data_IF_843443348512
#
_entry.id   IF_843443348512
#
_cell.length_a   1.000
_cell.length_b   1.000
_cell.length_c   1.000
_cell.angle_alpha   90.00
_cell.angle_beta   90.00
_cell.angle_gamma   90.00
#
_symmetry.space_group_name_H-M   'P 1'
#
loop_
_entity.id
_entity.type
_entity.pdbx_description
1 polymer ?
#
# COMPACT_ATOMS: atom_id res chain seq x y z
N UNK A 1 -73.00 -32.30 26.96
CA UNK A 1 -74.22 -31.46 26.16
C UNK A 1 -73.89 -30.85 25.49
N UNK A 2 -73.62 -30.94 23.91
CA UNK A 2 -74.84 -30.75 22.62
C UNK A 2 -74.76 -29.23 22.18
N UNK A 3 -74.32 -29.00 21.28
CA UNK A 3 -75.01 -28.70 19.88
C UNK A 3 -74.19 -27.51 19.23
N UNK A 4 -73.87 -26.97 17.92
CA UNK A 4 -74.06 -27.72 16.65
C UNK A 4 -73.38 -26.69 15.53
N UNK A 5 -72.94 -27.33 14.55
CA UNK A 5 -72.45 -26.65 12.90
C UNK A 5 -73.50 -25.34 12.56
N UNK A 6 -73.13 -24.58 12.07
CA UNK A 6 -73.38 -24.47 10.29
C UNK A 6 -72.83 -24.08 9.40
N UNK A 7 -72.55 -24.51 8.59
CA UNK A 7 -72.13 -23.83 7.16
C UNK A 7 -72.34 -22.83 6.47
N UNK A 8 -71.49 -21.52 5.69
CA UNK A 8 -71.96 -21.20 4.30
C UNK A 8 -70.63 -20.71 3.57
N UNK A 9 -70.65 -21.47 2.29
CA UNK A 9 -70.11 -21.18 1.38
C UNK A 9 -69.97 -20.09 0.60
N UNK A 10 -69.15 -19.72 0.01
CA UNK A 10 -68.54 -17.99 -0.71
C UNK A 10 -67.61 -18.21 -1.43
N UNK A 11 -67.72 -17.97 -2.96
CA UNK A 11 -66.83 -18.42 -3.95
C UNK A 11 -65.76 -17.59 -4.37
N UNK A 12 -65.13 -17.84 -5.19
CA UNK A 12 -63.62 -17.27 -5.63
C UNK A 12 -63.43 -15.85 -6.07
N UNK A 13 -62.56 -15.05 -5.07
CA UNK A 13 -62.05 -13.46 -5.47
C UNK A 13 -60.62 -13.57 -6.44
N UNK A 14 -61.14 -13.16 -7.22
CA UNK A 14 -59.36 -12.73 -8.28
C UNK A 14 -58.67 -13.09 -7.92
N UNK A 15 -57.12 -13.35 -8.68
CA UNK A 15 -55.68 -12.92 -8.34
C UNK A 15 -55.26 -11.27 -9.05
N UNK A 16 -55.46 -10.44 -8.33
CA UNK A 16 -54.31 -9.28 -8.80
C UNK A 16 -53.14 -9.15 -9.24
N UNK A 17 -52.83 -9.05 -10.37
CA UNK A 17 -51.73 -9.49 -11.25
C UNK A 17 -50.93 -8.27 -10.47
N UNK A 18 -50.58 -7.51 -9.57
CA UNK A 18 -49.88 -6.53 -9.21
C UNK A 18 -48.57 -6.69 -8.22
N UNK A 19 -47.78 -7.72 -8.42
CA UNK A 19 -46.61 -7.88 -7.30
C UNK A 19 -45.09 -8.34 -8.15
N UNK A 20 -44.37 -7.69 -8.91
CA UNK A 20 -43.01 -7.48 -9.94
C UNK A 20 -42.31 -6.66 -9.76
N UNK A 21 -42.17 -6.30 -8.98
CA UNK A 21 -40.90 -5.33 -8.47
C UNK A 21 -39.83 -5.41 -7.07
N UNK A 22 -39.53 -7.13 -6.62
CA UNK A 22 -38.69 -7.21 -5.76
C UNK A 22 -37.75 -6.74 -6.01
N UNK A 23 -36.88 -5.97 -6.10
CA UNK A 23 -35.49 -5.34 -6.21
C UNK A 23 -34.46 -6.60 -6.13
N UNK A 24 -33.42 -6.84 -7.04
CA UNK A 24 -32.81 -7.82 -6.74
C UNK A 24 -31.53 -7.54 -5.01
N UNK A 25 -31.92 -8.15 -4.07
CA UNK A 25 -31.06 -8.16 -3.37
C UNK A 25 -29.74 -8.55 -3.56
N UNK A 26 -28.91 -7.25 -3.26
CA UNK A 26 -27.30 -7.72 -3.47
C UNK A 26 -26.43 -8.82 -3.01
N UNK A 27 -26.06 -9.57 -3.17
CA UNK A 27 -25.18 -10.73 -2.56
C UNK A 27 -25.21 -10.48 -1.51
N UNK A 28 -25.67 -11.09 0.02
CA UNK A 28 -25.31 -10.32 1.69
C UNK A 28 -23.57 -11.03 1.16
N UNK A 29 -22.49 -9.71 1.59
CA UNK A 29 -21.29 -10.29 1.92
C UNK A 29 -21.38 -10.88 3.33
N UNK A 30 -20.74 -12.28 3.34
CA UNK A 30 -20.27 -13.04 4.61
C UNK A 30 -19.20 -12.15 5.19
N UNK A 31 -18.50 -11.09 4.44
CA UNK A 31 -17.69 -10.37 4.93
C UNK A 31 -17.68 -9.82 5.76
N UNK A 32 -17.53 -9.42 7.18
CA UNK A 32 -17.45 -7.95 7.75
C UNK A 32 -17.21 -6.55 7.85
N UNK A 33 -17.16 -5.94 8.59
CA UNK A 33 -17.20 -4.55 8.13
C UNK A 33 -15.43 -4.58 7.54
N UNK A 34 -15.37 -3.78 6.68
CA UNK A 34 -13.55 -3.42 6.32
C UNK A 34 -12.85 -2.88 7.91
N UNK A 35 -11.68 -3.32 7.43
CA UNK A 35 -10.45 -3.38 8.48
C UNK A 35 -10.15 -1.70 8.61
N UNK A 36 -10.54 -0.94 7.43
CA UNK A 36 -10.39 0.02 7.76
C UNK A 36 -11.21 1.12 6.85
N UNK A 37 -12.24 2.10 7.07
CA UNK A 37 -13.01 3.02 6.04
C UNK A 37 -12.95 4.62 6.76
N UNK A 38 -12.46 5.02 5.80
CA UNK A 38 -12.39 6.60 5.85
C UNK A 38 -13.01 7.43 4.55
N UNK A 39 -13.53 8.51 5.06
CA UNK A 39 -14.62 9.50 4.32
C UNK A 39 -14.61 10.75 4.08
N UNK A 40 -14.03 11.08 3.36
CA UNK A 40 -13.98 13.03 3.57
C UNK A 40 -13.23 13.49 4.20
N UNK A 41 -12.16 12.50 4.23
CA UNK A 41 -11.13 12.97 5.48
C UNK A 41 -10.35 14.45 5.15
N UNK A 42 -10.50 15.24 6.09
CA UNK A 42 -9.75 16.79 5.45
C UNK A 42 -8.94 17.17 6.89
N UNK A 43 -7.24 17.11 6.80
CA UNK A 43 -7.29 17.43 7.88
C UNK A 43 -6.25 18.92 7.56
N UNK A 44 -6.11 20.21 8.10
CA UNK A 44 -5.52 21.52 8.12
C UNK A 44 -4.54 21.84 9.50
N UNK A 45 -2.75 21.95 9.52
CA UNK A 45 -2.48 22.63 10.12
C UNK A 45 -2.22 23.70 10.17
N UNK A 46 -2.35 24.79 11.37
CA UNK A 46 -1.73 26.36 11.54
C UNK A 46 -3.30 26.89 11.21
N UNK A 47 -3.38 28.52 10.86
CA UNK A 47 -4.44 29.44 11.41
C UNK A 47 -4.21 30.14 9.87
N UNK A 48 -5.52 30.90 9.59
CA UNK A 48 -5.59 31.89 8.98
C UNK A 48 -4.39 31.76 7.64
N UNK A 49 -4.06 32.47 6.45
CA UNK A 49 -3.40 32.39 5.02
C UNK A 49 -2.51 31.24 5.16
N UNK A 50 -1.70 30.91 6.19
CA UNK A 50 -0.34 29.81 6.45
C UNK A 50 -0.96 29.15 6.59
N UNK A 51 -2.32 28.17 6.66
CA UNK A 51 -2.70 27.16 6.47
C UNK A 51 -2.69 25.84 5.66
N UNK A 52 -1.51 25.11 6.04
CA UNK A 52 -1.73 24.13 4.99
C UNK A 52 -2.64 22.93 5.33
N UNK A 53 -3.01 22.25 4.39
CA UNK A 53 -4.28 21.30 4.34
C UNK A 53 -3.11 20.28 4.04
N UNK A 54 -3.29 19.44 4.81
CA UNK A 54 -2.09 17.82 5.11
C UNK A 54 -3.05 17.10 4.30
N UNK A 55 -4.27 17.03 4.34
CA UNK A 55 -5.13 16.10 3.84
C UNK A 55 -6.22 16.68 3.45
N UNK A 56 -7.22 16.20 2.20
CA UNK A 56 -7.92 17.04 1.84
C UNK A 56 -9.10 15.53 0.89
N UNK A 57 -10.07 15.61 1.47
CA UNK A 57 -11.13 15.40 0.78
C UNK A 57 -11.14 13.23 0.58
N UNK A 58 -10.23 12.92 1.30
CA UNK A 58 -9.63 11.78 1.51
C UNK A 58 -10.62 10.77 1.41
N UNK A 59 -10.84 9.79 0.79
CA UNK A 59 -12.28 8.93 0.88
C UNK A 59 -11.44 7.70 0.57
N UNK A 60 -10.80 6.00 1.60
CA UNK A 60 -10.41 4.83 1.02
C UNK A 60 -11.12 3.95 1.92
N UNK A 61 -11.57 2.56 1.53
CA UNK A 61 -11.31 1.56 2.24
C UNK A 61 -10.36 0.19 2.01
N UNK A 62 -9.78 -0.33 3.33
CA UNK A 62 -8.76 -1.15 3.43
C UNK A 62 -9.65 -2.75 3.70
N UNK A 63 -9.89 -3.52 3.15
CA UNK A 63 -10.11 -4.81 3.17
C UNK A 63 -9.36 -5.91 4.02
N UNK A 64 -10.34 -6.40 5.03
CA UNK A 64 -9.62 -7.10 6.01
C UNK A 64 -8.66 -8.12 5.09
N UNK A 65 -7.42 -8.80 5.76
CA UNK A 65 -6.18 -9.19 5.15
C UNK A 65 -5.58 -8.74 4.01
N UNK A 66 -5.91 -7.56 3.69
CA UNK A 66 -5.42 -6.83 2.12
C UNK A 66 -4.14 -6.50 2.67
N UNK A 67 -2.90 -5.89 1.95
CA UNK A 67 -1.91 -5.27 1.93
C UNK A 67 -2.14 -4.17 1.18
N UNK A 68 -2.49 -2.59 1.83
CA UNK A 68 -2.84 -1.05 0.97
C UNK A 68 -1.59 -0.56 1.27
N UNK A 69 -0.89 -0.04 -0.10
CA UNK A 69 0.02 0.79 -0.24
C UNK A 69 -0.33 2.35 -0.11
N UNK A 70 0.15 3.25 0.78
CA UNK A 70 0.03 4.60 0.68
C UNK A 70 1.32 5.12 0.33
N UNK A 71 1.05 5.11 -1.60
CA UNK A 71 2.58 5.87 -2.44
C UNK A 71 2.39 7.48 -2.30
N UNK A 72 3.40 7.80 -2.36
CA UNK A 72 3.66 9.34 -2.55
C UNK A 72 4.83 10.06 -1.72
N UNK A 73 5.26 11.60 -2.82
CA UNK A 73 6.54 12.36 -1.67
C UNK A 73 6.21 12.69 -0.29
N UNK A 74 7.01 13.25 -0.05
CA UNK A 74 7.22 13.84 1.25
C UNK A 74 6.21 14.93 1.39
N UNK A 75 5.57 15.03 2.59
CA UNK A 75 4.58 15.95 2.31
C UNK A 75 3.23 15.72 1.70
N UNK A 76 3.26 14.54 0.92
CA UNK A 76 1.60 14.32 0.43
C UNK A 76 0.73 14.08 1.16
N UNK A 77 0.73 14.08 2.78
CA UNK A 77 -0.45 13.42 3.72
C UNK A 77 -0.26 12.29 4.04
N UNK A 78 0.90 11.35 3.60
CA UNK A 78 0.59 9.99 4.05
C UNK A 78 0.37 9.41 5.78
N UNK A 79 1.47 10.32 6.15
CA UNK A 79 1.44 10.11 7.60
C UNK A 79 0.76 10.82 8.36
N UNK A 80 0.26 12.08 7.55
CA UNK A 80 -0.97 12.18 8.54
C UNK A 80 -2.19 11.95 8.33
N UNK A 81 -2.56 11.43 7.30
CA UNK A 81 -3.43 10.31 7.57
C UNK A 81 -3.75 8.78 7.32
N UNK A 82 -2.35 7.89 8.54
CA UNK A 82 -2.48 7.40 9.34
C UNK A 82 -2.58 7.77 10.94
N UNK A 83 -1.71 9.00 11.25
CA UNK A 83 -2.50 9.83 12.17
C UNK A 83 -3.53 10.05 12.43
N UNK A 84 -4.23 10.15 11.57
CA UNK A 84 -6.17 10.26 11.73
C UNK A 84 -6.49 8.90 12.28
N UNK A 85 -6.49 7.87 11.24
CA UNK A 85 -6.41 6.50 11.46
C UNK A 85 -6.54 6.36 12.57
N UNK A 86 -5.15 6.13 12.98
CA UNK A 86 -4.79 6.19 14.63
C UNK A 86 -5.71 6.67 15.77
N UNK A 87 -5.83 8.06 15.11
CA UNK A 87 -6.84 9.18 16.55
C UNK A 87 -6.22 9.81 17.03
N UNK A 88 -4.49 9.94 16.71
CA UNK A 88 -3.41 10.82 17.31
C UNK A 88 -3.64 11.95 16.68
N UNK A 89 -4.14 12.28 15.62
CA UNK A 89 -4.79 13.73 15.00
C UNK A 89 -5.55 13.55 14.90
N UNK A 90 -6.53 14.78 15.04
CA UNK A 90 -8.15 14.61 15.13
C UNK A 90 -8.43 15.50 13.59
N UNK A 91 -9.33 14.87 12.31
CA UNK A 91 -9.59 15.57 11.55
C UNK A 91 -10.34 16.61 11.59
N UNK A 92 -10.63 17.75 10.42
CA UNK A 92 -11.01 19.07 10.59
C UNK A 92 -13.06 18.42 9.96
N UNK A 93 -12.40 17.50 9.19
CA UNK A 93 -14.10 16.70 8.69
C UNK A 93 -13.69 15.29 8.15
N UNK A 94 -14.72 14.52 7.92
CA UNK A 94 -14.92 13.32 7.74
C UNK A 94 -15.31 12.39 8.31
N UNK A 95 -15.18 11.11 8.60
CA UNK A 95 -14.68 9.87 9.15
C UNK A 95 -14.13 8.94 8.99
N UNK A 96 -13.30 8.66 10.41
CA UNK A 96 -12.90 7.14 10.53
C UNK A 96 -13.43 5.98 10.98
N UNK A 97 -13.54 5.04 10.08
CA UNK A 97 -14.08 3.69 11.02
C UNK A 97 -13.14 2.34 11.23
N UNK A 98 -12.93 1.96 11.97
CA UNK A 98 -11.66 1.17 12.29
C UNK A 98 -12.54 -0.22 12.61
N UNK A 99 -12.81 -1.70 11.54
CA UNK A 99 -13.22 -2.47 11.79
C UNK A 99 -15.10 -2.23 12.07
N UNK A 100 -15.47 -1.22 11.48
CA UNK A 100 -16.60 -0.89 11.77
C UNK A 100 -17.09 0.17 13.12
N UNK A 101 -16.43 0.52 13.80
CA UNK A 101 -16.27 1.06 15.01
C UNK A 101 -15.68 2.65 14.81
N UNK A 102 -16.91 3.75 14.72
CA UNK A 102 -16.20 4.70 14.56
C UNK A 102 -14.72 5.49 15.65
N UNK A 103 -13.60 6.16 15.03
CA UNK A 103 -12.21 6.63 16.26
C UNK A 103 -12.72 7.48 17.14
N UNK A 104 -13.81 8.14 16.75
CA UNK A 104 -14.40 9.74 17.68
C UNK A 104 -14.91 8.74 18.95
N UNK A 105 -15.88 8.27 18.60
CA UNK A 105 -16.99 7.73 19.92
C UNK A 105 -16.39 5.97 20.69
N UNK A 106 -16.02 5.36 19.51
CA UNK A 106 -15.30 4.02 19.58
C UNK A 106 -14.31 3.61 20.37
N UNK A 107 -13.12 4.61 20.79
CA UNK A 107 -11.63 4.04 20.48
C UNK A 107 -11.27 2.72 21.06
N UNK A 108 -11.81 2.62 21.94
CA UNK A 108 -11.17 1.00 23.02
C UNK A 108 -11.46 0.09 21.87
N UNK A 109 -12.91 -0.56 21.09
CA UNK A 109 -13.17 -0.91 20.29
C UNK A 109 -13.04 -0.83 19.13
N UNK A 110 -12.39 0.44 18.67
CA UNK A 110 -11.68 0.89 17.32
C UNK A 110 -10.17 -0.02 16.98
N UNK A 111 -9.60 0.19 18.89
CA UNK A 111 -7.64 0.23 18.41
C UNK A 111 -7.62 -1.06 19.39
N UNK A 112 -8.60 -2.06 19.64
CA UNK A 112 -8.04 -3.34 20.35
C UNK A 112 -7.22 -4.27 19.81
N UNK A 113 -7.11 -4.03 18.30
CA UNK A 113 -6.63 -5.51 17.22
C UNK A 113 -5.59 -4.47 16.28
N UNK A 114 -5.02 -3.78 16.86
CA UNK A 114 -4.67 -2.37 15.36
C UNK A 114 -3.44 -1.75 16.69
N UNK A 115 -2.28 -2.32 15.98
CA UNK A 115 -1.01 -1.68 15.93
C UNK A 115 -0.03 -0.86 14.72
N UNK A 116 0.73 -0.21 15.72
CA UNK A 116 1.36 1.11 14.61
C UNK A 116 3.10 0.95 14.95
N UNK A 117 3.59 0.89 13.68
CA UNK A 117 5.17 1.66 13.51
C UNK A 117 5.09 2.73 12.88
N UNK A 118 5.06 3.51 13.73
CA UNK A 118 5.15 5.18 13.39
C UNK A 118 6.80 5.63 12.99
N UNK A 119 7.15 6.42 11.54
CA UNK A 119 8.16 6.84 11.68
C UNK A 119 8.73 7.62 12.35
N UNK A 120 9.94 7.59 13.37
CA UNK A 120 10.66 8.36 14.36
C UNK A 120 10.16 7.93 15.66
N UNK A 121 9.33 7.04 15.78
CA UNK A 121 8.81 6.60 17.14
C UNK A 121 9.90 5.52 17.22
N UNK A 122 9.76 5.02 18.57
CA UNK A 122 10.49 3.75 19.21
C UNK A 122 9.67 3.16 19.24
N UNK A 123 9.90 2.29 18.66
CA UNK A 123 9.07 0.98 18.67
C UNK A 123 9.69 -0.45 19.57
N UNK A 124 10.74 0.26 20.29
CA UNK A 124 11.63 -0.72 21.25
C UNK A 124 11.76 -0.14 21.95
N UNK A 125 12.39 -0.82 23.33
CA UNK A 125 12.95 -0.58 24.40
C UNK A 125 14.26 -0.85 24.39
N UNK A 126 15.46 0.00 23.97
CA UNK A 126 16.70 -0.62 23.72
C UNK A 126 17.67 -1.27 25.29
N UNK A 127 17.03 -0.81 25.74
CA UNK A 127 17.66 -1.74 27.30
C UNK A 127 17.13 -3.00 27.87
N UNK A 128 16.00 -3.38 26.68
CA UNK A 128 15.42 -4.58 27.25
C UNK A 128 16.02 -5.77 26.23
N UNK A 129 16.48 -6.83 26.67
CA UNK A 129 16.32 -7.87 25.05
C UNK A 129 15.24 -7.94 24.08
N UNK A 130 15.36 -8.76 23.04
CA UNK A 130 14.65 -8.71 22.19
C UNK A 130 13.16 -9.96 22.82
N UNK A 131 13.16 -10.87 23.08
CA UNK A 131 12.10 -11.00 24.21
C UNK A 131 11.54 -10.57 24.86
N UNK A 132 12.14 -9.17 25.96
CA UNK A 132 11.74 -9.01 26.56
C UNK A 132 10.98 -7.56 26.38
N UNK A 133 10.78 -7.14 24.58
CA UNK A 133 10.43 -5.96 24.31
C UNK A 133 9.41 -6.52 23.67
N UNK A 134 8.98 -8.00 22.91
CA UNK A 134 8.02 -8.54 22.34
C UNK A 134 7.28 -9.00 23.84
N UNK A 135 7.49 -9.40 25.15
CA UNK A 135 6.65 -9.27 25.74
C UNK A 135 5.91 -8.38 26.69
N UNK A 136 6.89 -7.15 26.77
CA UNK A 136 6.59 -5.45 26.99
C UNK A 136 5.45 -5.18 26.34
N UNK A 137 5.18 -5.46 24.90
CA UNK A 137 4.89 -4.54 24.17
C UNK A 137 3.22 -5.18 23.79
N UNK A 138 3.23 -7.00 23.76
CA UNK A 138 2.15 -7.41 24.66
C UNK A 138 1.66 -7.00 25.65
N UNK A 139 1.63 -6.47 26.54
CA UNK A 139 1.64 -6.03 27.60
C UNK A 139 0.86 -4.96 27.92
N UNK A 140 1.28 -4.05 27.52
CA UNK A 140 0.59 -2.57 26.97
C UNK A 140 -0.64 -2.70 26.04
N UNK A 141 -0.33 -3.64 25.11
CA UNK A 141 -1.44 -4.19 23.99
C UNK A 141 -3.13 -4.94 24.56
N UNK A 142 -2.57 -5.10 25.93
CA UNK A 142 -3.76 -5.54 27.46
C UNK A 142 -3.35 -7.51 27.28
N UNK A 143 -2.53 -7.92 26.48
CA UNK A 143 -2.35 -9.14 26.10
C UNK A 143 -1.33 -9.58 27.37
N UNK A 144 -1.96 -10.84 27.49
CA UNK A 144 -0.81 -11.76 28.91
C UNK A 144 -0.04 -12.32 28.00
N UNK A 145 1.30 -11.82 28.23
CA UNK A 145 2.80 -11.99 27.35
C UNK A 145 3.28 -13.89 27.39
N UNK A 146 2.38 -14.55 28.39
CA UNK A 146 2.29 -16.01 28.39
C UNK A 146 1.65 -16.52 27.53
N UNK A 147 0.40 -16.19 27.03
CA UNK A 147 -0.31 -16.90 26.72
C UNK A 147 -0.53 -16.21 24.93
N UNK A 148 0.87 -15.96 24.99
CA UNK A 148 1.55 -15.48 23.23
C UNK A 148 2.41 -15.61 22.76
N UNK A 149 3.74 -16.38 24.10
CA UNK A 149 4.80 -16.87 24.16
C UNK A 149 5.23 -17.65 22.75
N UNK A 150 4.03 -18.41 22.61
CA UNK A 150 4.33 -19.52 21.31
C UNK A 150 4.35 -18.45 20.01
N UNK A 151 3.57 -17.55 19.76
CA UNK A 151 3.41 -16.28 18.71
C UNK A 151 4.91 -15.95 18.87
N UNK A 152 5.31 -14.96 19.64
CA UNK A 152 6.63 -14.60 20.43
C UNK A 152 7.64 -15.24 19.61
N UNK A 153 7.96 -16.46 20.27
CA UNK A 153 9.00 -17.29 19.53
C UNK A 153 9.07 -17.49 17.62
N UNK A 154 7.83 -17.73 17.58
CA UNK A 154 7.59 -18.29 15.78
C UNK A 154 7.96 -16.59 14.94
N UNK A 155 7.45 -15.38 15.58
CA UNK A 155 7.97 -13.93 14.93
C UNK A 155 9.66 -14.06 15.21
N UNK A 156 9.79 -14.39 16.11
CA UNK A 156 11.61 -14.42 16.71
C UNK A 156 12.48 -15.16 15.61
N UNK A 157 12.14 -16.30 15.49
CA UNK A 157 12.44 -17.51 14.20
C UNK A 157 12.20 -16.86 12.92
N UNK A 158 10.98 -16.26 12.49
CA UNK A 158 10.52 -15.62 11.28
C UNK A 158 11.65 -14.56 10.62
N UNK A 159 11.99 -13.90 11.74
CA UNK A 159 12.33 -12.29 11.05
C UNK A 159 14.15 -12.73 11.98
N UNK A 160 14.70 -13.78 12.08
CA UNK A 160 16.00 -14.50 11.93
C UNK A 160 16.13 -13.73 13.94
N UNK A 161 15.78 -13.67 14.07
CA UNK A 161 16.05 -13.13 15.51
C UNK A 161 16.18 -13.65 16.84
N UNK A 162 15.85 -15.46 16.44
CA UNK A 162 15.77 -16.51 17.64
C UNK A 162 17.25 -16.49 18.34
N UNK A 163 18.50 -16.63 17.72
CA UNK A 163 19.80 -16.45 18.39
C UNK A 163 20.12 -15.36 19.11
N UNK A 164 19.44 -14.13 18.87
CA UNK A 164 19.35 -12.59 19.46
C UNK A 164 18.38 -12.60 20.57
N UNK A 165 17.24 -13.47 21.04
CA UNK A 165 16.29 -13.35 21.54
C UNK A 165 16.76 -12.25 23.09
N UNK A 166 18.00 -13.27 23.59
CA UNK A 166 18.37 -12.92 25.02
C UNK A 166 19.49 -11.57 25.05
N UNK A 167 19.23 -10.67 23.64
CA UNK A 167 20.61 -10.03 23.41
C UNK A 167 19.46 -8.68 23.15
N UNK A 168 19.96 -7.71 24.38
CA UNK A 168 19.84 -6.29 24.80
C UNK A 168 19.01 -5.26 23.10
N UNK A 169 18.77 -5.02 22.68
CA UNK A 169 17.98 -3.90 21.36
C UNK A 169 19.50 -3.35 20.94
N UNK A 170 19.96 -2.70 22.02
CA UNK A 170 21.29 -1.58 22.16
C UNK A 170 22.18 -2.56 20.90
N UNK A 171 22.48 -3.72 20.97
CA UNK A 171 23.55 -4.07 20.73
C UNK A 171 23.43 -4.87 19.39
N UNK A 172 22.31 -4.63 18.78
CA UNK A 172 22.03 -5.21 17.66
C UNK A 172 22.23 -4.23 16.44
N UNK A 173 22.69 -4.25 15.29
CA UNK A 173 22.83 -3.94 13.84
C UNK A 173 21.44 -2.97 13.69
N UNK A 174 21.07 -1.97 13.15
CA UNK A 174 20.20 -0.99 12.52
C UNK A 174 19.20 -2.12 12.03
N UNK A 175 19.51 -2.99 11.28
CA UNK A 175 18.26 -3.49 10.71
C UNK A 175 17.97 -4.69 11.74
N UNK A 176 18.39 -5.61 12.03
CA UNK A 176 18.14 -6.44 13.38
C UNK A 176 16.92 -5.11 14.09
N UNK A 177 17.60 -4.02 14.64
CA UNK A 177 16.55 -3.26 15.22
C UNK A 177 14.85 -2.89 14.57
N UNK A 178 15.20 -2.89 13.27
CA UNK A 178 13.66 -2.59 12.53
C UNK A 178 13.12 -3.97 12.45
N UNK A 179 13.62 -4.93 12.74
CA UNK A 179 12.68 -6.20 12.81
C UNK A 179 12.35 -6.58 14.10
N UNK A 180 13.01 -5.97 15.25
CA UNK A 180 12.18 -5.92 16.46
C UNK A 180 11.51 -5.00 16.90
N UNK A 181 11.17 -4.28 15.76
CA UNK A 181 10.21 -2.63 15.69
C UNK A 181 8.68 -3.36 15.74
N UNK A 182 9.41 -4.24 14.12
CA UNK A 182 8.28 -4.89 13.72
C UNK A 182 7.53 -5.74 14.98
N UNK A 183 8.41 -7.02 15.20
CA UNK A 183 7.90 -7.59 15.68
C UNK A 183 7.10 -7.26 17.03
N UNK A 184 8.09 -6.11 17.70
CA UNK A 184 7.14 -5.49 18.91
C UNK A 184 5.74 -5.10 18.65
N UNK A 185 5.58 -4.78 17.48
CA UNK A 185 4.57 -4.35 16.99
C UNK A 185 3.17 -5.37 16.75
N UNK A 186 3.64 -6.62 16.61
CA UNK A 186 2.74 -8.08 16.16
C UNK A 186 3.22 -8.44 17.30
N UNK A 187 3.71 -8.27 18.26
CA UNK A 187 3.68 -9.64 19.77
C UNK A 187 2.63 -9.56 20.06
N UNK A 188 1.52 -8.23 19.94
CA UNK A 188 0.05 -8.40 20.87
C UNK A 188 -1.31 -9.42 19.86
N UNK A 189 -0.63 -9.25 18.93
CA UNK A 189 -2.11 -10.55 17.60
C UNK A 189 -2.57 -9.25 16.98
N UNK A 190 -2.02 -7.82 16.92
CA UNK A 190 -3.03 -6.84 16.24
C UNK A 190 -3.41 -7.90 14.46
N UNK A 191 -5.20 -7.21 14.29
CA UNK A 191 -5.25 -7.45 12.87
C UNK A 191 -5.13 -6.64 12.31
N UNK A 192 -4.73 -5.40 12.82
CA UNK A 192 -4.64 -4.52 11.36
C UNK A 192 -3.45 -3.53 12.22
N UNK A 193 -2.48 -3.72 10.93
CA UNK A 193 -1.25 -3.17 11.38
C UNK A 193 -0.59 -1.96 10.67
N UNK A 194 -0.40 -0.63 10.93
CA UNK A 194 0.11 0.63 9.84
C UNK A 194 1.55 0.42 10.27
N UNK A 195 2.01 0.64 9.37
CA UNK A 195 3.85 0.47 9.14
C UNK A 195 4.02 1.45 8.22
N UNK A 196 4.29 3.14 9.13
CA UNK A 196 4.99 4.30 8.49
C UNK A 196 6.48 4.05 7.99
N UNK A 197 6.73 4.49 6.90
CA UNK A 197 7.71 4.52 5.90
C UNK A 197 9.27 2.76 6.95
N UNK A 198 8.27 1.59 6.81
CA UNK A 198 9.18 0.86 7.65
C UNK A 198 10.80 0.47 6.88
N UNK A 199 11.04 0.65 5.87
CA UNK A 199 12.41 -0.03 4.99
C UNK A 199 13.10 1.48 4.72
N UNK A 200 12.74 2.52 6.04
CA UNK A 200 13.48 3.85 6.24
C UNK A 200 15.00 3.86 6.33
N UNK A 201 16.07 4.06 5.93
CA UNK A 201 17.45 3.84 6.30
C UNK A 201 18.26 2.74 6.64
N UNK A 202 17.29 1.49 6.10
CA UNK A 202 18.00 0.27 5.93
C UNK A 202 18.92 0.42 4.90
N UNK A 203 19.73 -0.70 4.50
CA UNK A 203 20.67 -1.29 3.60
C UNK A 203 19.28 -2.31 2.44
N UNK A 204 20.13 -2.05 1.10
CA UNK A 204 19.60 -2.57 0.30
C UNK A 204 18.95 -4.20 0.57
N UNK A 205 20.09 -4.82 1.13
CA UNK A 205 19.88 -6.06 1.92
C UNK A 205 18.64 -6.59 2.98
N UNK A 206 19.03 -5.45 3.95
CA UNK A 206 17.88 -5.41 5.39
C UNK A 206 16.79 -5.25 4.65
N UNK A 207 16.59 -3.89 3.74
CA UNK A 207 15.45 -3.57 2.94
C UNK A 207 14.36 -4.80 2.05
N UNK A 208 14.87 -5.88 1.69
CA UNK A 208 15.06 -6.87 0.94
C UNK A 208 14.35 -7.38 1.50
N UNK A 209 15.05 -8.26 2.32
CA UNK A 209 14.49 -8.97 3.75
C UNK A 209 13.54 -8.59 4.69
N UNK A 210 13.29 -7.53 4.75
CA UNK A 210 12.01 -7.20 5.49
C UNK A 210 10.86 -6.90 4.64
N UNK A 211 10.83 -6.51 3.12
CA UNK A 211 9.61 -6.22 2.67
C UNK A 211 9.48 -8.45 2.31
N UNK A 212 10.23 -8.63 1.88
CA UNK A 212 10.05 -10.01 1.89
C UNK A 212 8.57 -11.02 3.50
N UNK A 213 9.75 -10.35 4.25
CA UNK A 213 8.92 -10.93 5.44
C UNK A 213 7.43 -10.19 5.64
N UNK A 214 7.34 -8.78 5.04
CA UNK A 214 6.10 -8.36 5.44
C UNK A 214 4.71 -9.15 4.78
N UNK A 215 5.34 -9.16 3.39
CA UNK A 215 4.41 -10.05 2.88
C UNK A 215 4.22 -11.68 2.91
N UNK A 216 5.04 -12.55 3.24
CA UNK A 216 5.00 -13.36 3.91
C UNK A 216 3.67 -13.28 5.34
N UNK A 217 4.42 -12.86 6.32
CA UNK A 217 3.19 -12.53 7.61
C UNK A 217 1.94 -12.25 7.01
N UNK A 218 2.06 -11.10 6.01
CA UNK A 218 0.33 -10.50 5.94
C UNK A 218 -0.24 -12.11 4.96
N UNK A 219 0.50 -13.09 4.24
CA UNK A 219 -0.26 -14.07 3.44
C UNK A 219 -0.50 -15.23 4.38
N UNK A 220 0.22 -15.27 5.49
CA UNK A 220 0.35 -16.32 6.23
C UNK A 220 -0.56 -16.31 7.72
N UNK A 221 -0.50 -15.31 8.09
CA UNK A 221 -1.12 -15.15 9.23
C UNK A 221 -2.65 -14.28 8.70
N UNK A 222 -3.07 -14.01 7.50
CA UNK A 222 -3.87 -13.24 7.44
C UNK A 222 -4.00 -11.74 7.65
N UNK A 223 -3.17 -10.81 7.79
CA UNK A 223 -2.56 -9.86 8.40
C UNK A 223 -3.21 -8.51 7.39
N UNK A 224 -3.64 -7.79 7.94
CA UNK A 224 -4.29 -6.46 6.94
C UNK A 224 -3.07 -5.41 7.82
N UNK A 225 -2.31 -4.83 6.51
CA UNK A 225 -1.23 -3.90 6.64
C UNK A 225 -1.46 -2.82 5.62
N UNK A 226 -1.72 -1.95 6.37
CA UNK A 226 -1.60 -0.28 5.70
C UNK A 226 0.16 0.46 6.22
N UNK A 227 0.58 0.31 4.64
CA UNK A 227 2.63 0.27 4.99
C UNK A 227 2.15 1.80 3.69
N UNK A 228 2.85 2.81 4.64
CA UNK A 228 3.37 3.92 3.94
C UNK A 228 5.02 3.74 3.13
N UNK A 229 5.13 4.12 2.10
CA UNK A 229 6.71 4.75 1.66
C UNK A 229 6.40 5.60 0.36
N UNK A 230 7.85 6.26 0.20
CA UNK A 230 8.06 6.96 -1.17
C UNK A 230 8.97 6.15 -1.64
N UNK A 231 9.19 4.88 -1.32
CA UNK A 231 9.70 3.94 -2.33
C UNK A 231 8.90 3.06 -3.18
N UNK A 232 8.57 3.19 -4.16
CA UNK A 232 8.14 2.38 -5.29
C UNK A 232 8.25 0.92 -5.27
N UNK A 233 9.46 0.35 -5.17
CA UNK A 233 10.05 -1.04 -5.29
C UNK A 233 9.39 -1.66 -3.94
N UNK A 234 9.35 -0.49 -2.75
CA UNK A 234 8.60 -1.42 -1.51
C UNK A 234 7.49 -1.54 -1.72
N UNK A 235 6.80 -0.77 -2.36
CA UNK A 235 5.36 -1.27 -2.33
C UNK A 235 5.14 -2.36 -3.53
N UNK A 236 5.67 -1.77 -4.54
CA UNK A 236 5.00 -2.95 -5.57
C UNK A 236 5.62 -4.51 -5.04
N UNK A 237 6.44 -4.67 -3.97
CA UNK A 237 7.17 -5.73 -3.70
C UNK A 237 5.98 -6.70 -1.99
N UNK A 238 5.36 -5.76 -1.63
CA UNK A 238 4.42 -5.67 -0.29
C UNK A 238 2.97 -5.78 -0.68
N UNK A 239 2.49 -4.72 -1.51
CA UNK A 239 1.57 -4.32 -1.59
C UNK A 239 0.96 -5.20 -2.47
N UNK A 240 -1.02 -5.09 -2.43
CA UNK A 240 -1.79 -5.66 -3.13
C UNK A 240 -2.75 -4.59 -4.37
N UNK A 241 -2.72 -3.50 -3.31
CA UNK A 241 -3.33 -2.31 -3.30
C UNK A 241 -2.42 -1.11 -3.79
N UNK A 242 -2.47 0.05 -3.92
CA UNK A 242 -2.14 1.26 -3.82
C UNK A 242 -2.76 2.20 -3.96
N UNK A 243 -2.57 3.22 -2.96
CA UNK A 243 -3.08 4.95 -2.92
C UNK A 243 -2.27 5.61 -3.37
N UNK A 244 -2.05 6.23 -4.07
CA UNK A 244 -1.14 7.64 -4.55
C UNK A 244 -1.94 8.54 -4.25
N UNK A 245 -0.90 9.40 -3.45
CA UNK A 245 -1.10 10.43 -2.76
C UNK A 245 -0.31 11.70 -3.52
N UNK A 246 -0.92 12.86 -3.35
CA UNK A 246 -0.24 14.33 -3.68
C UNK A 246 -0.89 15.24 -3.49
N UNK A 247 -0.41 16.65 -2.94
CA UNK A 247 -0.52 17.38 -2.16
C UNK A 247 -1.94 16.56 -1.20
N UNK A 248 -1.91 16.17 -0.95
CA UNK A 248 -2.84 15.60 0.14
C UNK A 248 -4.50 15.08 -0.10
N UNK A 249 -3.92 14.78 -1.48
CA UNK A 249 -5.34 13.82 -2.34
C UNK A 249 -4.93 13.10 -2.74
N UNK A 250 -5.90 11.93 -2.65
CA UNK A 250 -5.73 10.79 -3.72
C UNK A 250 -5.36 10.73 -5.38
N UNK A 251 -4.59 10.27 -6.31
CA UNK A 251 -4.39 10.82 -7.50
C UNK A 251 -4.72 9.08 -8.21
N UNK A 252 -4.12 8.43 -7.50
CA UNK A 252 -4.68 7.04 -7.71
C UNK A 252 -4.76 5.70 -6.85
N UNK A 253 -6.24 4.98 -7.43
CA UNK A 253 -6.12 3.49 -6.21
C UNK A 253 -6.88 2.45 -6.99
N UNK A 254 -6.00 1.86 -6.73
CA UNK A 254 -6.35 0.48 -7.87
C UNK A 254 -5.12 -0.67 -7.14
N UNK A 255 -4.76 -1.39 -7.85
CA UNK A 255 -3.93 -2.75 -7.44
C UNK A 255 -2.85 -2.70 -8.25
N UNK A 256 -1.78 -3.16 -7.84
CA UNK A 256 -0.32 -2.80 -8.71
C UNK A 256 -0.23 -3.36 -10.13
N UNK A 257 -0.80 -4.47 -10.06
CA UNK A 257 -1.10 -5.12 -11.70
C UNK A 257 -2.02 -4.28 -12.07
N UNK A 258 -2.73 -3.49 -11.79
CA UNK A 258 -3.45 -2.92 -13.00
C UNK A 258 -2.78 -1.39 -13.38
N UNK A 259 -2.73 -0.96 -11.97
CA UNK A 259 -1.88 0.77 -12.71
C UNK A 259 -0.70 0.01 -13.27
N UNK A 260 0.28 -1.16 -13.00
CA UNK A 260 1.54 -1.41 -13.71
C UNK A 260 0.87 -1.60 -15.65
N UNK A 261 -0.25 -2.36 -15.43
CA UNK A 261 -1.22 -2.96 -16.71
C UNK A 261 -1.59 -1.70 -17.34
N UNK A 262 -1.91 -0.65 -16.96
CA UNK A 262 -2.60 1.01 -17.29
C UNK A 262 -1.54 1.83 -18.05
N UNK A 263 -0.30 1.61 -17.21
CA UNK A 263 0.63 2.76 -17.85
C UNK A 263 1.93 1.24 -19.24
N UNK A 264 1.21 0.32 -18.93
CA UNK A 264 2.26 -0.94 -19.88
C UNK A 264 2.18 0.21 -21.82
N UNK A 265 3.20 0.90 -21.01
CA UNK A 265 3.93 1.59 -22.70
C UNK A 265 4.25 0.46 -23.70
N UNK A 266 4.06 -0.35 -24.62
CA UNK A 266 4.78 -1.03 -25.30
C UNK A 266 5.87 -0.32 -25.81
N UNK A 267 7.21 0.12 -25.01
CA UNK A 267 8.16 0.83 -24.70
C UNK A 267 9.14 -0.24 -24.85
N UNK A 268 10.50 0.15 -25.75
CA UNK A 268 11.74 -0.43 -26.15
C UNK A 268 12.84 -0.26 -25.54
N UNK A 269 13.58 -0.54 -24.49
CA UNK A 269 14.97 0.38 -24.49
C UNK A 269 16.31 -1.00 -25.41
N UNK A 270 16.69 0.61 -26.08
CA UNK A 270 17.81 0.11 -26.86
C UNK A 270 19.29 0.32 -26.56
N UNK A 271 19.68 -0.33 -26.47
CA UNK A 271 21.33 0.38 -25.93
C UNK A 271 22.47 0.05 -26.76
N UNK A 272 23.30 0.95 -27.21
CA UNK A 272 24.28 0.63 -28.37
C UNK A 272 25.11 2.19 -28.18
N UNK A 273 26.73 1.64 -28.17
CA UNK A 273 27.51 2.56 -28.89
C UNK A 273 27.59 3.64 -29.62
N UNK A 274 26.32 3.44 -30.91
CA UNK A 274 26.54 4.30 -31.91
C UNK A 274 25.34 4.90 -32.04
N UNK A 275 24.97 5.06 -30.43
CA UNK A 275 23.65 5.85 -30.08
C UNK A 275 24.12 7.58 -30.08
N UNK A 276 24.93 7.93 -31.15
CA UNK A 276 24.90 9.24 -31.10
C UNK A 276 23.80 10.07 -30.99
N UNK A 277 24.27 11.80 -31.04
CA UNK A 277 23.02 12.61 -31.01
C UNK A 277 22.62 12.69 -32.37
N UNK A 278 23.47 13.17 -33.11
CA UNK A 278 23.18 12.39 -34.75
C UNK A 278 22.08 11.61 -34.97
N UNK A 279 22.82 9.91 -34.31
CA UNK A 279 21.66 8.91 -35.01
C UNK A 279 20.73 8.98 -33.85
N UNK A 280 20.18 9.13 -33.11
CA UNK A 280 19.19 9.37 -32.42
C UNK A 280 17.88 10.65 -32.86
N UNK A 281 18.37 11.90 -33.27
CA UNK A 281 17.55 12.63 -34.50
C UNK A 281 17.23 12.29 -35.36
N UNK A 282 17.84 11.44 -36.08
CA UNK A 282 17.44 10.59 -37.22
C UNK A 282 16.42 9.49 -36.90
N UNK A 283 16.31 8.45 -35.97
CA UNK A 283 15.59 7.55 -35.14
C UNK A 283 14.32 8.45 -34.85
N UNK A 284 14.37 9.67 -34.77
CA UNK A 284 13.26 10.35 -33.90
C UNK A 284 12.34 11.04 -35.27
N UNK A 285 13.05 10.54 -36.33
CA UNK A 285 12.13 10.89 -37.92
C UNK A 285 11.05 9.49 -38.56
N UNK A 286 11.99 8.41 -37.64
CA UNK A 286 10.78 7.12 -37.96
C UNK A 286 10.69 6.89 -37.15
N UNK A 287 10.68 6.56 -35.88
CA UNK A 287 10.12 5.94 -34.26
C UNK A 287 10.00 6.95 -33.50
N UNK A 288 8.74 6.52 -32.40
CA UNK A 288 8.34 7.74 -31.54
C UNK A 288 9.62 7.32 -30.57
N UNK A 289 10.62 8.41 -30.56
CA UNK A 289 11.59 8.22 -29.14
C UNK A 289 11.08 8.82 -28.22
N UNK A 290 10.84 7.90 -27.02
CA UNK A 290 10.19 8.77 -25.54
C UNK A 290 11.10 9.00 -24.74
N UNK A 291 12.14 8.36 -24.58
CA UNK A 291 13.46 8.70 -23.51
C UNK A 291 14.74 8.33 -24.06
N UNK A 292 16.01 9.61 -23.92
CA UNK A 292 16.72 9.09 -24.12
C UNK A 292 18.50 9.31 -23.02
N UNK A 293 18.98 8.28 -22.52
CA UNK A 293 20.00 8.13 -21.63
C UNK A 293 21.48 8.19 -21.86
N UNK A 294 21.52 9.29 -22.01
CA UNK A 294 23.09 9.66 -22.17
C UNK A 294 24.34 9.06 -21.44
N UNK A 295 23.90 8.88 -20.53
CA UNK A 295 25.06 8.82 -19.64
C UNK A 295 25.08 6.96 -18.79
N UNK A 296 24.05 6.71 -19.73
CA UNK A 296 24.35 5.27 -19.48
C UNK A 296 25.69 4.56 -20.40
N UNK A 297 26.34 3.63 -19.85
CA UNK A 297 27.03 3.01 -20.80
C UNK A 297 26.85 1.32 -21.38
N UNK A 298 27.13 1.24 -22.35
CA UNK A 298 26.40 2.20 -23.97
C UNK A 298 25.34 2.79 -23.60
N UNK A 299 25.28 4.12 -24.06
CA UNK A 299 23.55 5.13 -24.24
C UNK A 299 22.67 4.38 -24.82
N UNK A 300 21.73 4.63 -24.74
CA UNK A 300 20.32 3.99 -24.42
C UNK A 300 19.29 4.93 -25.06
N UNK A 301 18.25 4.73 -25.57
CA UNK A 301 17.32 5.39 -26.07
C UNK A 301 15.81 4.40 -25.74
N UNK A 302 14.99 4.82 -25.58
CA UNK A 302 13.39 4.46 -25.15
C UNK A 302 12.98 4.90 -25.93
N UNK A 303 12.15 3.87 -26.77
CA UNK A 303 11.08 4.20 -28.23
C UNK A 303 9.90 3.28 -27.72
N UNK A 304 8.70 3.90 -28.13
CA UNK A 304 7.48 3.45 -28.60
C UNK A 304 7.15 2.51 -29.47
N UNK A 305 7.51 1.26 -29.02
CA UNK A 305 7.28 0.08 -30.07
C UNK A 305 6.18 -1.49 -30.23
N UNK A 306 5.60 -0.89 -29.61
CA UNK A 306 4.63 -2.29 -29.08
C UNK A 306 3.99 -2.88 -30.74
N UNK A 307 3.84 -4.35 -30.70
CA UNK A 307 3.39 -4.94 -31.81
C UNK A 307 4.42 -4.97 -33.25
N UNK A 308 3.76 -4.35 -34.08
CA UNK A 308 4.01 -3.98 -35.75
C UNK A 308 5.24 -3.33 -35.55
N UNK A 309 4.75 -2.25 -34.40
CA UNK A 309 5.84 -0.74 -34.97
C UNK A 309 7.24 -1.62 -33.77
N UNK A 310 7.62 -2.68 -33.17
CA UNK A 310 9.11 -3.25 -33.23
C UNK A 310 9.46 -3.44 -34.48
N UNK A 311 9.11 -3.58 -35.89
CA UNK A 311 9.49 -4.21 -36.71
C UNK A 311 10.23 -2.64 -37.22
N UNK A 312 9.34 -1.98 -37.23
CA UNK A 312 9.68 0.02 -37.95
C UNK A 312 10.74 0.23 -36.91
N UNK A 313 10.32 -0.60 -35.63
CA UNK A 313 12.31 0.05 -35.02
C UNK A 313 13.21 -0.80 -35.18
N UNK A 314 13.15 -2.00 -35.64
CA UNK A 314 14.53 -2.61 -36.06
C UNK A 314 14.65 -2.11 -37.73
N UNK A 315 13.80 -1.56 -38.50
CA UNK A 315 14.75 -1.26 -40.03
C UNK A 315 15.35 -0.02 -39.55
N UNK A 316 14.46 1.18 -38.82
CA UNK A 316 15.20 2.34 -38.62
C UNK A 316 17.09 1.94 -38.07
N UNK A 317 16.92 1.40 -36.80
CA UNK A 317 18.07 1.53 -36.28
C UNK A 317 19.15 0.12 -37.43
N UNK A 318 18.53 -0.25 -38.15
CA UNK A 318 19.21 -1.37 -39.14
C UNK A 318 20.04 -0.17 -40.18
N UNK A 319 18.76 0.95 -40.58
CA UNK A 319 18.86 1.88 -41.91
C UNK A 319 20.51 3.05 -41.04
N UNK A 320 20.38 3.01 -40.23
CA UNK A 320 20.74 4.04 -38.62
C UNK A 320 21.93 3.46 -39.04
N UNK A 321 22.46 2.33 -39.09
CA UNK A 321 23.66 1.53 -38.99
C UNK A 321 23.75 1.25 -37.51
N UNK A 322 23.10 1.04 -36.56
CA UNK A 322 23.14 0.65 -35.08
C UNK A 322 23.62 -0.58 -35.26
N UNK A 323 24.70 -0.77 -34.19
CA UNK A 323 24.86 -2.39 -33.60
C UNK A 323 24.19 -2.37 -32.32
N UNK A 324 23.23 -3.09 -32.11
CA UNK A 324 22.11 -3.03 -30.96
C UNK A 324 23.42 -4.12 -30.09
N UNK A 325 23.79 -3.29 -28.64
CA UNK A 325 23.91 -4.13 -27.73
C UNK A 325 23.65 -4.77 -26.62
N UNK A 326 22.17 -4.08 -27.14
CA UNK A 326 20.94 -4.72 -25.46
C UNK A 326 19.60 -4.23 -26.21
N UNK A 327 18.84 -4.84 -26.10
CA UNK A 327 17.71 -4.79 -26.12
C UNK A 327 16.66 -5.30 -25.26
N UNK A 328 15.72 -4.01 -24.79
CA UNK A 328 14.77 -4.85 -23.37
C UNK A 328 13.40 -4.49 -23.57
N UNK A 329 12.13 -5.14 -23.39
CA UNK A 329 10.97 -4.49 -23.14
C UNK A 329 11.22 -3.39 -21.92
N UNK A 330 10.53 -2.20 -21.84
CA UNK A 330 10.40 -1.19 -20.67
C UNK A 330 9.66 -1.79 -20.17
N UNK A 331 9.35 -2.49 -18.82
CA UNK A 331 7.86 -2.77 -17.84
C UNK A 331 7.86 -1.66 -17.14
N UNK A 332 6.56 -0.91 -17.19
CA UNK A 332 6.63 1.10 -16.52
C UNK A 332 6.63 0.67 -14.98
N UNK A 333 7.32 0.98 -14.59
CA UNK A 333 7.48 0.90 -12.80
C UNK A 333 5.80 1.89 -12.10
N UNK A 334 6.17 1.79 -11.43
CA UNK A 334 5.08 2.85 -10.23
C UNK A 334 5.15 4.28 -10.51
N UNK A 335 6.55 4.35 -10.52
CA UNK A 335 6.87 5.97 -10.99
C UNK A 335 6.69 6.55 -12.36
N UNK A 336 6.61 5.47 -13.40
CA UNK A 336 6.08 6.37 -14.19
C UNK A 336 4.33 6.55 -13.99
N UNK A 337 3.87 5.54 -13.76
CA UNK A 337 1.76 5.97 -12.88
C UNK A 337 2.21 7.27 -12.65
N UNK A 338 3.28 7.09 -11.88
CA UNK A 338 2.67 8.01 -10.46
C UNK A 338 3.24 10.00 -11.40
N UNK A 339 4.22 9.56 -12.13
CA UNK A 339 4.44 11.17 -13.08
C UNK A 339 3.27 11.18 -14.33
N UNK A 340 3.11 10.00 -14.98
CA UNK A 340 1.62 10.65 -15.37
C UNK A 340 0.62 11.15 -15.11
N UNK A 341 -0.05 10.69 -13.60
CA UNK A 341 -1.28 11.05 -12.84
C UNK A 341 -1.05 12.57 -12.19
N UNK A 342 0.39 13.01 -12.30
CA UNK A 342 0.81 14.16 -11.12
C UNK A 342 1.30 15.01 -12.23
N UNK A 343 2.29 14.79 -13.01
CA UNK A 343 3.43 15.57 -13.96
C UNK A 343 4.32 15.79 -13.10
N UNK A 344 5.09 15.17 -12.28
CA UNK A 344 5.68 15.73 -11.60
C UNK A 344 6.63 14.52 -10.53
N UNK A 345 7.69 14.20 -10.69
CA UNK A 345 8.58 13.41 -10.13
C UNK A 345 8.64 13.47 -8.46
N UNK A 346 8.23 12.44 -7.70
CA UNK A 346 7.97 11.95 -6.59
C UNK A 346 8.78 12.53 -5.80
N UNK A 347 10.50 12.58 -6.32
CA UNK A 347 11.63 13.12 -6.01
C UNK A 347 12.42 14.59 -6.17
N UNK A 348 11.37 15.91 -6.96
CA UNK A 348 11.57 16.69 -7.51
C UNK A 348 11.25 17.93 -6.02
N UNK A 349 12.65 18.13 -5.44
CA UNK A 349 12.95 19.37 -4.77
C UNK A 349 12.24 20.39 -5.61
N UNK A 350 11.13 21.19 -5.16
CA UNK A 350 11.37 22.31 -5.98
C UNK A 350 12.26 23.39 -5.53
N UNK A 351 12.76 23.94 -6.56
CA UNK A 351 14.35 25.10 -5.75
C UNK A 351 13.34 26.34 -6.03
#
# INVERSE_FOLDING_TARGET
MARSATSARGGPRERDETDAARGAKAPDDETGPPALAVEGLTKRFGDGDDAVVAVDDVSLTVERGSVVGLLGPNGAGKTTLIKCALGIVIPDAGSVRVFGNDVRDGRRAAYADVDAMLEGARNDYWRLTVRENLRYFATISGVDPDSVAARHDRLLDRLDLADKADTPVRDLSRGMKQKVSLASVLAGGAELVFLDEPTLGLDVESARTLRAELRRLAVEEGLTIVVSSHDMTTIEAVCDRVVMLSNGRIVADDTVEALLGAAASDAVRVASPDLTPETVEGLREAVEVVGVDRDARPPAVTVAAGGDRLYDLTDALRAAGVTVSDIRTVQPDLEDVFLERTGTAPGGERS
#
